data_IF_712960810240
#
_entry.id   IF_712960810240
#
_cell.length_a   1.000
_cell.length_b   1.000
_cell.length_c   1.000
_cell.angle_alpha   90.00
_cell.angle_beta   90.00
_cell.angle_gamma   90.00
#
_symmetry.space_group_name_H-M   'P 1'
#
loop_
_entity.id
_entity.type
_entity.pdbx_description
1 polymer ?
#
# COMPACT_ATOMS: atom_id res chain seq x y z
N UNK A 1 -64.65 -27.68 -22.41
CA UNK A 1 -63.87 -29.41 -22.75
C UNK A 1 -62.93 -29.24 -21.52
N UNK A 2 -62.76 -30.16 -20.60
CA UNK A 2 -63.36 -31.68 -20.28
C UNK A 2 -62.23 -32.42 -20.94
N UNK A 3 -61.65 -33.42 -20.49
CA UNK A 3 -61.41 -34.29 -19.07
C UNK A 3 -60.48 -34.38 -19.24
N UNK A 4 -59.87 -35.07 -17.12
CA UNK A 4 -60.48 -35.84 -16.40
C UNK A 4 -59.20 -35.19 -15.21
N UNK A 5 -60.14 -36.26 -13.51
CA UNK A 5 -59.10 -36.32 -12.79
C UNK A 5 -59.75 -37.85 -12.59
N UNK A 6 -58.15 -38.50 -11.51
CA UNK A 6 -59.18 -39.79 -10.59
C UNK A 6 -58.85 -40.19 -9.38
N UNK A 7 -59.18 -40.19 -8.91
CA UNK A 7 -59.25 -40.63 -7.01
C UNK A 7 -59.06 -41.76 -6.46
N UNK A 8 -58.42 -42.07 -5.56
CA UNK A 8 -58.29 -43.24 -4.34
C UNK A 8 -58.48 -44.73 -4.82
N UNK A 9 -57.58 -45.48 -3.65
CA UNK A 9 -58.42 -46.15 -3.16
C UNK A 9 -57.53 -46.41 -1.38
N UNK A 10 -58.38 -46.53 -0.32
CA UNK A 10 -58.12 -46.68 1.19
C UNK A 10 -58.13 -48.20 1.66
N UNK A 11 -57.35 -48.40 3.02
CA UNK A 11 -57.76 -48.89 3.83
C UNK A 11 -57.83 -50.66 3.96
N UNK A 12 -57.09 -51.78 4.50
CA UNK A 12 -57.94 -51.98 5.90
C UNK A 12 -56.54 -52.90 6.64
N UNK A 13 -55.63 -53.08 7.37
CA UNK A 13 -56.48 -53.31 8.89
C UNK A 13 -56.24 -54.79 9.09
N UNK A 14 -55.61 -55.12 10.35
CA UNK A 14 -56.02 -56.18 11.33
C UNK A 14 -54.92 -57.51 11.00
N UNK A 15 -54.54 -57.88 12.24
CA UNK A 15 -53.90 -59.16 12.92
C UNK A 15 -52.71 -58.90 13.13
N UNK A 16 -51.64 -59.63 13.68
CA UNK A 16 -52.37 -59.52 15.32
C UNK A 16 -51.20 -60.84 16.23
N UNK A 17 -50.54 -60.26 16.86
CA UNK A 17 -49.66 -60.73 18.04
C UNK A 17 -48.45 -62.32 17.70
N UNK A 18 -47.93 -61.98 18.25
CA UNK A 18 -47.32 -62.42 19.00
C UNK A 18 -45.79 -61.73 19.83
N UNK A 19 -45.26 -62.28 21.21
CA UNK A 19 -44.50 -61.94 21.47
C UNK A 19 -42.64 -62.29 21.81
N UNK A 20 -41.85 -62.53 21.51
CA UNK A 20 -40.16 -63.25 21.90
C UNK A 20 -39.57 -62.68 22.72
N UNK A 21 -38.88 -62.35 23.86
CA UNK A 21 -38.22 -61.52 24.40
C UNK A 21 -36.71 -62.02 24.43
N UNK A 22 -35.89 -61.28 23.85
CA UNK A 22 -34.25 -61.16 24.61
C UNK A 22 -33.81 -60.14 24.83
N UNK A 23 -33.43 -60.20 26.45
CA UNK A 23 -32.85 -59.30 27.28
C UNK A 23 -31.19 -58.95 26.12
N UNK A 24 -31.04 -57.49 25.96
CA UNK A 24 -29.50 -57.21 25.91
C UNK A 24 -29.26 -56.42 27.20
N UNK A 25 -27.84 -56.33 27.14
CA UNK A 25 -27.32 -55.98 28.68
C UNK A 25 -26.80 -54.57 28.57
N UNK A 26 -27.16 -53.66 30.08
CA UNK A 26 -27.04 -52.48 30.60
C UNK A 26 -25.41 -51.96 30.16
N UNK A 27 -26.33 -50.63 29.16
CA UNK A 27 -24.99 -50.17 29.22
C UNK A 27 -24.57 -49.06 30.29
N UNK A 28 -22.79 -49.44 30.25
CA UNK A 28 -22.77 -48.33 31.72
C UNK A 28 -22.86 -47.27 31.54
N UNK A 29 -22.72 -46.40 32.72
CA UNK A 29 -23.08 -44.87 32.91
C UNK A 29 -22.61 -43.85 32.37
N UNK A 30 -22.54 -43.04 31.29
CA UNK A 30 -21.61 -42.30 30.61
C UNK A 30 -21.13 -41.25 31.79
N UNK A 31 -19.67 -41.36 31.14
CA UNK A 31 -18.25 -40.48 32.12
C UNK A 31 -18.99 -38.70 32.19
N UNK A 32 -18.58 -38.62 33.23
CA UNK A 32 -19.02 -37.05 33.34
C UNK A 32 -18.55 -36.10 32.68
N UNK A 33 -18.95 -35.31 31.93
CA UNK A 33 -18.65 -34.31 31.10
C UNK A 33 -17.97 -33.08 32.51
N UNK A 34 -16.61 -33.90 32.06
CA UNK A 34 -15.43 -32.52 32.93
C UNK A 34 -15.67 -31.26 32.39
N UNK A 35 -16.62 -30.02 32.54
CA UNK A 35 -16.45 -29.15 32.71
C UNK A 35 -15.02 -28.52 32.56
N UNK A 36 -14.45 -28.13 31.96
CA UNK A 36 -13.27 -27.40 31.98
C UNK A 36 -13.71 -25.73 32.37
N UNK A 37 -13.43 -25.49 33.40
CA UNK A 37 -13.26 -24.18 34.30
C UNK A 37 -12.31 -23.35 33.76
N UNK A 38 -12.20 -23.02 32.25
CA UNK A 38 -11.25 -21.61 31.92
C UNK A 38 -12.10 -20.61 32.00
N UNK A 39 -11.64 -19.75 32.24
CA UNK A 39 -11.66 -18.28 32.91
C UNK A 39 -11.94 -17.71 31.44
N UNK A 40 -13.08 -17.18 31.02
CA UNK A 40 -13.01 -16.78 29.07
C UNK A 40 -12.30 -15.37 29.24
N UNK A 41 -11.70 -14.62 30.24
CA UNK A 41 -11.03 -13.72 29.66
C UNK A 41 -9.81 -14.24 29.50
N UNK A 42 -9.16 -15.43 29.98
CA UNK A 42 -7.99 -15.73 29.61
C UNK A 42 -7.36 -16.41 28.24
N UNK A 43 -8.85 -16.88 27.41
CA UNK A 43 -8.96 -17.27 26.29
C UNK A 43 -9.37 -16.22 25.34
N UNK A 44 -10.44 -15.46 25.53
CA UNK A 44 -10.19 -13.93 24.87
C UNK A 44 -8.91 -13.21 24.55
N UNK A 45 -8.28 -13.19 25.84
CA UNK A 45 -6.74 -12.52 25.81
C UNK A 45 -5.60 -13.54 24.80
N UNK A 46 -5.65 -14.47 25.24
CA UNK A 46 -4.67 -15.51 24.33
C UNK A 46 -4.93 -15.43 22.41
N UNK A 47 -6.16 -16.27 22.61
CA UNK A 47 -7.08 -15.75 21.04
C UNK A 47 -6.37 -14.00 20.68
N UNK A 48 -6.74 -13.35 20.96
CA UNK A 48 -6.58 -11.94 20.40
C UNK A 48 -4.95 -11.49 20.32
N UNK A 49 -4.38 -11.98 20.99
CA UNK A 49 -2.71 -12.04 20.85
C UNK A 49 -2.64 -13.01 19.80
N UNK A 50 -2.79 -14.16 19.81
CA UNK A 50 -2.38 -15.39 18.38
C UNK A 50 -3.20 -14.59 17.27
N UNK A 51 -4.32 -13.74 16.72
CA UNK A 51 -4.54 -13.28 15.86
C UNK A 51 -3.79 -12.03 15.17
N UNK A 52 -3.25 -11.32 16.85
CA UNK A 52 -2.04 -9.99 16.53
C UNK A 52 -1.03 -11.06 15.76
N UNK A 53 -0.69 -11.79 16.03
CA UNK A 53 0.91 -12.79 15.55
C UNK A 53 0.57 -13.00 14.30
N UNK A 54 -0.45 -13.57 14.12
CA UNK A 54 -0.64 -13.96 12.80
C UNK A 54 -0.59 -13.15 11.96
N UNK A 55 -1.21 -11.73 12.50
CA UNK A 55 -1.63 -10.65 11.71
C UNK A 55 -0.84 -9.97 10.73
N UNK A 56 0.36 -9.78 11.99
CA UNK A 56 1.56 -9.33 11.77
C UNK A 56 2.49 -10.04 10.99
N UNK A 57 2.49 -11.48 11.14
CA UNK A 57 3.69 -12.05 9.96
C UNK A 57 3.19 -12.04 8.89
N UNK A 58 1.32 -12.20 8.29
CA UNK A 58 1.24 -12.54 7.55
C UNK A 58 1.39 -11.10 6.70
N UNK A 59 1.59 -9.60 7.23
CA UNK A 59 2.01 -8.52 6.66
C UNK A 59 3.53 -8.59 6.25
N UNK A 60 4.31 -8.98 7.51
CA UNK A 60 5.73 -8.99 7.13
C UNK A 60 6.03 -9.95 5.78
N UNK A 61 5.14 -10.98 5.71
CA UNK A 61 5.78 -12.08 4.65
C UNK A 61 5.43 -11.50 3.35
N UNK A 62 3.85 -10.53 3.12
CA UNK A 62 3.54 -9.69 2.03
C UNK A 62 4.69 -8.70 1.88
N UNK A 63 5.09 -7.87 2.84
CA UNK A 63 6.34 -6.77 1.97
C UNK A 63 7.44 -8.10 2.01
N UNK A 64 8.05 -8.83 2.32
CA UNK A 64 9.17 -9.92 2.32
C UNK A 64 9.22 -10.24 0.90
N UNK A 65 7.55 -10.70 0.15
CA UNK A 65 7.62 -10.88 -1.56
C UNK A 65 7.51 -10.19 -2.14
N UNK A 66 6.71 -8.97 -1.42
CA UNK A 66 6.58 -7.94 -2.65
C UNK A 66 7.15 -6.50 -2.84
N UNK A 67 7.66 -5.82 -1.35
CA UNK A 67 8.09 -4.42 -1.15
C UNK A 67 9.38 -4.88 -0.09
N UNK A 68 10.20 -5.60 -0.76
CA UNK A 68 11.33 -6.19 0.01
C UNK A 68 12.35 -4.58 0.52
N UNK A 69 12.68 -3.34 -0.30
CA UNK A 69 13.02 -2.27 0.49
C UNK A 69 12.11 -2.05 1.15
N UNK A 70 10.81 -1.58 1.61
CA UNK A 70 10.15 -1.18 2.33
C UNK A 70 10.71 -1.97 3.40
N UNK A 71 10.31 -3.36 3.51
CA UNK A 71 10.70 -4.44 4.78
C UNK A 71 12.13 -4.05 4.90
N UNK A 72 13.34 -3.65 3.69
CA UNK A 72 14.18 -3.62 4.84
C UNK A 72 14.56 -2.16 5.17
N UNK A 73 13.84 -1.13 4.95
CA UNK A 73 13.92 -0.31 5.57
C UNK A 73 13.21 0.33 7.05
N UNK A 74 12.17 -0.84 7.10
CA UNK A 74 11.68 -0.75 8.54
C UNK A 74 12.16 -0.58 9.60
N UNK A 75 13.85 -1.34 9.48
CA UNK A 75 14.40 -1.23 10.86
C UNK A 75 14.91 0.47 11.54
N UNK A 76 14.78 1.00 10.57
CA UNK A 76 14.84 2.73 10.95
C UNK A 76 13.34 3.41 11.31
N UNK A 77 12.45 2.72 11.22
CA UNK A 77 11.25 2.95 11.70
C UNK A 77 11.01 2.87 13.52
N UNK A 78 10.70 3.63 14.36
CA UNK A 78 10.69 3.46 15.79
C UNK A 78 9.60 2.11 15.62
N UNK A 79 9.92 1.45 17.20
CA UNK A 79 9.81 0.48 17.58
C UNK A 79 8.01 0.77 17.80
N UNK A 80 7.67 1.58 18.29
CA UNK A 80 6.14 1.91 18.61
C UNK A 80 5.28 2.27 17.35
N UNK A 81 5.98 2.50 16.66
CA UNK A 81 5.22 3.05 15.35
C UNK A 81 5.57 1.79 14.08
N UNK A 82 6.41 0.94 14.41
CA UNK A 82 6.34 -0.21 12.96
C UNK A 82 5.68 -0.80 12.79
N UNK A 83 4.42 -1.56 13.87
CA UNK A 83 3.37 -2.47 13.24
C UNK A 83 2.54 -1.43 12.50
N UNK A 84 2.29 0.00 12.50
CA UNK A 84 1.42 1.03 11.94
C UNK A 84 1.94 0.80 10.17
N UNK A 85 3.25 1.25 10.08
CA UNK A 85 4.15 1.14 8.70
C UNK A 85 4.00 0.10 8.44
N UNK A 86 4.34 -1.43 9.01
CA UNK A 86 4.31 -2.08 8.34
C UNK A 86 2.60 -2.43 7.53
N UNK A 87 1.58 -2.44 8.61
CA UNK A 87 0.20 -2.38 8.04
C UNK A 87 0.01 -1.61 6.53
N UNK A 88 0.30 -0.23 6.72
CA UNK A 88 0.44 0.81 5.81
C UNK A 88 0.84 0.34 4.33
N UNK A 89 2.02 0.00 4.62
CA UNK A 89 2.77 -0.85 3.44
C UNK A 89 2.23 -1.92 2.63
N UNK A 90 1.54 -2.94 3.94
CA UNK A 90 1.08 -4.04 3.14
C UNK A 90 0.08 -4.23 2.89
N UNK A 91 -0.83 -2.77 3.32
CA UNK A 91 -2.25 -2.19 2.62
C UNK A 91 -1.86 -1.58 1.28
N UNK A 92 -0.76 -0.65 0.73
CA UNK A 92 -0.42 -0.46 -0.21
C UNK A 92 -0.10 -1.99 -1.21
N UNK A 93 0.99 -2.61 -0.78
CA UNK A 93 0.76 -3.57 -1.58
C UNK A 93 -0.33 -4.52 -2.33
N UNK A 94 -1.53 -4.62 -1.16
CA UNK A 94 -2.64 -5.35 -1.08
C UNK A 94 -3.58 -4.96 -2.54
N UNK A 95 -3.47 -3.31 -2.56
CA UNK A 95 -3.87 -2.46 -3.49
C UNK A 95 -3.26 -2.82 -4.54
N UNK A 96 -2.20 -2.18 -4.62
CA UNK A 96 -1.65 -2.86 -6.03
C UNK A 96 -1.48 -4.03 -6.78
N UNK A 97 -1.79 -4.91 -6.18
CA UNK A 97 -2.10 -6.12 -6.76
C UNK A 97 -3.60 -6.56 -6.99
N UNK A 98 -3.97 -5.47 -7.04
CA UNK A 98 -5.80 -5.97 -6.97
C UNK A 98 -5.85 -5.75 -9.34
N UNK A 99 -5.74 -5.01 -9.38
CA UNK A 99 -5.38 -5.43 -11.22
C UNK A 99 -4.81 -6.40 -11.51
N UNK A 100 -3.72 -7.18 -10.98
CA UNK A 100 -3.14 -8.47 -11.10
C UNK A 100 -4.43 -9.66 -10.96
N UNK A 101 -5.11 -9.29 -9.77
CA UNK A 101 -5.65 -10.39 -9.22
C UNK A 101 -6.84 -10.43 -9.78
N UNK A 102 -7.56 -9.49 -10.91
CA UNK A 102 -9.22 -9.22 -11.37
C UNK A 102 -8.18 -9.30 -12.88
N UNK A 103 -9.51 -9.74 -13.66
CA UNK A 103 -9.77 -9.70 -15.19
C UNK A 103 -10.54 -8.85 -15.94
N UNK A 104 -11.80 -8.40 -14.79
CA UNK A 104 -12.94 -7.90 -14.86
C UNK A 104 -12.43 -5.67 -13.79
N UNK A 105 -12.69 -4.91 -14.63
CA UNK A 105 -12.36 -3.84 -13.92
C UNK A 105 -13.26 -3.90 -12.99
N UNK A 106 -14.75 -3.92 -12.38
CA UNK A 106 -15.88 -3.93 -12.05
C UNK A 106 -15.45 -4.96 -10.59
N UNK A 107 -14.92 -5.81 -10.89
CA UNK A 107 -14.09 -6.83 -9.84
C UNK A 107 -13.27 -6.33 -9.06
N UNK A 108 -12.25 -5.62 -9.68
CA UNK A 108 -11.26 -4.15 -9.31
C UNK A 108 -11.78 -3.31 -8.24
N UNK A 109 -12.95 -2.88 -8.23
CA UNK A 109 -14.07 -1.83 -8.02
C UNK A 109 -14.36 -2.13 -6.83
N UNK A 110 -15.41 -3.24 -6.63
CA UNK A 110 -15.80 -4.49 -5.63
C UNK A 110 -14.21 -4.31 -4.89
N UNK A 111 -13.61 -4.94 -4.48
CA UNK A 111 -11.91 -5.24 -3.62
C UNK A 111 -11.85 -3.37 -3.34
N UNK A 112 -11.65 -2.39 -4.29
CA UNK A 112 -11.54 -1.24 -3.91
C UNK A 112 -12.51 -0.90 -2.68
N UNK A 113 -13.72 -1.27 -3.06
CA UNK A 113 -14.96 -0.81 -2.09
C UNK A 113 -14.55 -1.40 -0.89
N UNK A 114 -14.07 -2.84 -0.85
CA UNK A 114 -14.66 -3.66 0.24
C UNK A 114 -13.18 -3.06 1.38
N UNK A 115 -11.59 -2.77 0.35
CA UNK A 115 -10.69 -1.73 1.60
C UNK A 115 -11.29 -0.22 2.00
N UNK A 116 -12.34 0.15 1.57
CA UNK A 116 -13.01 1.29 1.74
C UNK A 116 -13.70 1.26 2.95
N UNK A 117 -14.56 -0.19 2.99
CA UNK A 117 -15.39 -0.45 4.21
C UNK A 117 -14.54 -0.41 5.13
N UNK A 118 -13.34 -1.70 4.80
CA UNK A 118 -12.54 -2.08 5.94
C UNK A 118 -11.51 -1.13 6.73
N UNK A 119 -11.39 -0.05 6.50
CA UNK A 119 -10.71 0.85 6.70
C UNK A 119 -11.69 1.48 7.71
N UNK A 120 -12.95 2.26 6.63
CA UNK A 120 -13.45 2.54 7.53
C UNK A 120 -14.06 1.78 8.93
N UNK A 121 -14.84 0.46 8.61
CA UNK A 121 -14.73 -0.13 10.07
C UNK A 121 -13.84 0.11 11.53
N UNK A 122 -12.48 -0.27 10.77
CA UNK A 122 -10.73 -0.14 11.51
C UNK A 122 -11.31 1.17 12.36
N UNK A 123 -11.11 2.41 11.68
CA UNK A 123 -10.97 3.29 12.20
C UNK A 123 -11.96 3.55 13.35
N UNK A 124 -12.87 3.16 12.91
CA UNK A 124 -14.56 2.80 14.05
C UNK A 124 -14.26 2.07 15.13
N UNK A 125 -13.32 1.37 15.38
CA UNK A 125 -12.66 0.35 16.24
C UNK A 125 -13.48 -0.76 15.90
N UNK A 126 -13.79 -1.34 14.76
CA UNK A 126 -14.59 -2.53 14.78
C UNK A 126 -14.09 -3.37 13.27
N UNK A 127 -12.84 -3.33 13.26
CA UNK A 127 -12.15 -4.27 12.32
C UNK A 127 -12.40 -5.09 11.48
N UNK A 128 -12.65 -6.02 10.69
CA UNK A 128 -12.56 -7.03 10.36
C UNK A 128 -11.70 -8.19 10.30
N UNK A 129 -12.26 -9.49 10.24
CA UNK A 129 -11.26 -10.76 9.92
C UNK A 129 -10.60 -10.77 9.33
N UNK A 130 -9.65 -9.56 8.80
CA UNK A 130 -8.55 -8.92 7.69
C UNK A 130 -6.95 -8.61 8.48
N UNK A 131 -6.22 -9.48 7.82
CA UNK A 131 -4.29 -9.47 8.92
C UNK A 131 -4.42 -7.98 8.74
N UNK A 132 -4.38 -7.11 7.30
CA UNK A 132 -4.34 -5.98 7.49
C UNK A 132 -5.25 -4.63 8.60
N UNK A 133 -6.18 -5.24 8.59
CA UNK A 133 -7.08 -4.40 9.61
C UNK A 133 -6.64 -4.97 10.99
N UNK A 134 -6.78 -6.11 11.29
CA UNK A 134 -6.36 -6.29 12.87
C UNK A 134 -5.07 -5.77 12.98
N UNK A 135 -3.95 -5.55 12.30
CA UNK A 135 -2.52 -4.96 12.63
C UNK A 135 -2.68 -3.41 12.64
N UNK A 136 -3.71 -2.85 12.08
CA UNK A 136 -3.88 -1.36 11.67
C UNK A 136 -4.23 -0.91 12.92
N UNK A 137 -5.76 -1.72 13.29
CA UNK A 137 -6.17 -1.42 14.88
C UNK A 137 -5.70 -1.61 15.83
N UNK A 138 -5.08 -2.91 15.96
CA UNK A 138 -3.89 -2.66 17.20
C UNK A 138 -2.48 -1.60 17.40
N UNK A 139 -2.58 -1.02 16.18
CA UNK A 139 -1.81 -0.27 16.09
C UNK A 139 -2.33 1.03 16.15
N UNK A 140 -3.33 1.56 15.69
CA UNK A 140 -4.08 2.78 15.98
C UNK A 140 -4.59 2.53 17.52
N UNK A 141 -4.94 1.52 18.48
CA UNK A 141 -5.35 1.31 19.67
C UNK A 141 -4.11 1.64 21.04
N UNK A 142 -2.63 1.40 20.31
CA UNK A 142 -1.36 1.68 20.87
C UNK A 142 -1.47 3.33 20.92
N UNK A 143 -1.47 3.88 19.29
CA UNK A 143 -1.39 5.04 19.02
C UNK A 143 -2.42 6.10 19.98
N UNK A 144 -3.58 5.45 20.21
CA UNK A 144 -4.54 6.25 21.07
C UNK A 144 -4.32 6.05 22.78
N UNK A 145 -3.80 5.25 23.40
CA UNK A 145 -3.35 4.99 24.53
C UNK A 145 -2.10 6.00 24.81
N UNK A 146 -1.11 5.50 24.08
CA UNK A 146 0.15 6.29 24.01
C UNK A 146 0.46 7.98 23.66
N UNK A 147 -0.72 8.15 23.41
CA UNK A 147 -1.12 9.93 23.44
C UNK A 147 -2.24 10.58 24.04
N UNK A 148 -2.91 9.64 24.81
CA UNK A 148 -4.58 9.94 25.31
C UNK A 148 -5.06 10.59 24.74
N UNK A 149 -5.78 9.93 23.37
CA UNK A 149 -6.33 10.20 22.32
C UNK A 149 -6.62 11.61 21.25
N UNK A 150 -5.06 11.88 21.71
CA UNK A 150 -4.53 13.36 20.77
C UNK A 150 -4.10 12.99 19.63
N UNK A 151 -3.74 12.54 19.23
CA UNK A 151 -3.49 11.93 17.44
C UNK A 151 -4.71 10.97 17.27
N UNK A 152 -4.79 11.61 15.72
CA UNK A 152 -6.07 10.78 15.13
C UNK A 152 -5.49 10.66 13.70
N UNK A 153 -5.26 9.42 12.89
CA UNK A 153 -5.28 9.15 11.47
C UNK A 153 -6.67 9.70 10.75
N UNK A 154 -5.90 10.61 9.70
CA UNK A 154 -7.44 10.72 8.96
C UNK A 154 -7.60 9.97 7.95
N UNK A 155 -8.86 9.82 8.17
CA UNK A 155 -9.74 8.85 7.57
C UNK A 155 -9.55 9.20 5.78
N UNK A 156 -9.40 10.57 5.61
CA UNK A 156 -9.39 11.32 3.91
C UNK A 156 -7.85 10.71 3.24
N UNK A 157 -6.33 11.11 3.93
CA UNK A 157 -5.76 10.48 3.62
C UNK A 157 -5.48 9.33 3.44
N UNK A 158 -6.01 8.07 3.86
CA UNK A 158 -6.54 6.85 3.55
C UNK A 158 -6.97 6.48 2.70
N UNK A 159 -8.15 7.65 2.39
CA UNK A 159 -9.15 6.99 1.09
C UNK A 159 -8.67 7.77 0.19
N UNK A 160 -7.85 8.66 0.31
CA UNK A 160 -6.89 9.04 -1.04
C UNK A 160 -6.39 8.29 -1.87
N UNK A 161 -5.26 7.56 -1.12
CA UNK A 161 -4.50 6.23 -1.10
C UNK A 161 -5.22 5.35 -2.18
N UNK A 162 -6.46 4.97 -1.49
CA UNK A 162 -7.31 4.13 -2.34
C UNK A 162 -7.91 4.07 -3.34
N UNK A 163 -8.64 5.51 -3.49
CA UNK A 163 -9.55 5.86 -4.84
C UNK A 163 -7.81 6.73 -6.08
N UNK A 164 -6.59 6.48 -5.60
CA UNK A 164 -6.00 7.00 -6.38
C UNK A 164 -5.43 5.67 -7.41
N UNK A 165 -5.82 4.14 -6.57
CA UNK A 165 -5.78 2.83 -7.19
C UNK A 165 -6.66 2.54 -8.27
N UNK A 166 -7.83 3.24 -8.19
CA UNK A 166 -9.23 3.44 -9.19
C UNK A 166 -8.33 2.96 -10.78
N UNK A 167 -7.68 4.25 -11.38
CA UNK A 167 -7.12 5.13 -12.29
C UNK A 167 -6.30 3.51 -12.70
N UNK A 168 -5.61 2.51 -12.07
CA UNK A 168 -5.17 1.75 -12.76
C UNK A 168 -5.73 0.21 -13.48
N UNK A 169 -6.95 0.20 -12.74
CA UNK A 169 -8.03 -0.76 -13.14
C UNK A 169 -8.79 -0.55 -14.74
N UNK A 170 -8.70 0.33 -14.67
CA UNK A 170 -9.09 0.95 -16.43
C UNK A 170 -8.06 0.93 -17.06
N UNK A 171 -6.61 1.12 -17.20
CA UNK A 171 -5.41 1.32 -17.99
C UNK A 171 -5.42 2.77 -18.38
N UNK A 172 -6.16 3.71 -17.68
CA UNK A 172 -6.16 4.86 -17.70
C UNK A 172 -4.87 5.84 -17.86
N UNK A 173 -4.33 6.33 -18.92
CA UNK A 173 -2.98 7.11 -18.79
C UNK A 173 -2.90 8.21 -18.50
N UNK A 174 -1.79 8.47 -18.10
CA UNK A 174 -1.14 10.03 -17.78
C UNK A 174 -1.17 10.59 -18.86
N UNK A 175 -2.19 11.80 -18.49
CA UNK A 175 -2.10 12.22 -19.72
C UNK A 175 -1.16 13.53 -20.01
N UNK A 176 -0.44 13.95 -18.76
CA UNK A 176 1.15 14.13 -18.67
C UNK A 176 1.80 14.04 -17.53
N UNK A 177 2.95 14.04 -17.21
CA UNK A 177 4.10 14.51 -16.21
C UNK A 177 3.50 15.00 -14.76
N UNK A 178 2.93 16.10 -15.17
CA UNK A 178 1.85 16.63 -13.82
C UNK A 178 0.80 15.42 -13.17
N UNK A 179 0.45 14.77 -14.15
CA UNK A 179 -0.90 13.63 -13.26
C UNK A 179 -0.16 12.56 -12.79
N UNK A 180 0.82 12.25 -13.24
CA UNK A 180 2.11 11.13 -13.13
C UNK A 180 2.76 11.53 -11.42
N UNK A 181 2.59 12.93 -11.33
CA UNK A 181 3.18 13.30 -10.07
C UNK A 181 2.20 13.31 -9.15
N UNK A 182 0.87 13.49 -9.50
CA UNK A 182 -0.16 13.64 -8.67
C UNK A 182 -0.62 12.26 -7.89
N UNK A 183 -0.10 11.49 -9.01
CA UNK A 183 -0.51 10.37 -8.65
C UNK A 183 -0.06 9.29 -7.40
N UNK A 184 1.29 10.05 -7.94
CA UNK A 184 2.79 9.67 -7.00
C UNK A 184 2.54 9.92 -5.51
N UNK A 185 1.97 11.37 -5.68
CA UNK A 185 1.59 12.14 -4.15
C UNK A 185 0.61 11.24 -3.55
N UNK A 186 -0.77 10.79 -4.13
CA UNK A 186 -1.81 10.35 -3.79
C UNK A 186 -1.78 9.21 -3.26
N UNK A 187 -0.62 8.20 -3.54
CA UNK A 187 -0.16 7.21 -3.58
C UNK A 187 0.85 6.98 -2.37
N UNK A 188 2.54 7.54 -2.88
CA UNK A 188 3.54 7.18 -2.15
C UNK A 188 4.19 8.19 -1.14
N UNK A 189 3.87 9.53 -1.18
CA UNK A 189 3.87 10.40 -0.60
C UNK A 189 2.96 10.38 0.75
N UNK A 190 1.38 9.78 -0.13
CA UNK A 190 0.39 9.51 0.98
C UNK A 190 0.76 8.55 2.18
N UNK A 191 1.81 7.82 1.71
CA UNK A 191 1.96 6.51 2.51
C UNK A 191 3.19 7.51 3.58
N UNK A 192 4.14 8.57 3.31
CA UNK A 192 4.97 8.70 4.01
C UNK A 192 4.56 10.00 5.67
N UNK A 193 3.34 10.71 4.78
CA UNK A 193 2.73 11.64 5.53
C UNK A 193 1.66 10.97 6.82
N UNK A 194 1.09 9.72 6.46
CA UNK A 194 0.72 8.89 7.25
C UNK A 194 1.47 7.84 8.29
N UNK A 195 2.56 7.60 8.09
CA UNK A 195 3.83 7.18 8.62
C UNK A 195 4.16 8.19 9.79
N UNK A 196 4.61 9.65 8.99
CA UNK A 196 4.63 11.01 10.43
C UNK A 196 3.74 10.96 10.91
N UNK A 197 2.75 11.00 10.54
CA UNK A 197 1.01 11.64 11.48
C UNK A 197 1.17 10.01 12.61
N UNK A 198 1.70 9.20 13.04
CA UNK A 198 2.19 8.35 14.16
C UNK A 198 3.42 8.67 14.86
N UNK A 199 4.53 9.44 14.56
CA UNK A 199 5.20 10.00 15.72
C UNK A 199 5.13 11.56 15.83
N UNK A 200 5.35 11.28 17.06
CA UNK A 200 5.06 13.08 17.91
C UNK A 200 5.56 13.71 17.25
N UNK A 201 5.45 13.97 15.89
CA UNK A 201 6.12 14.96 15.05
C UNK A 201 4.96 15.87 13.94
N UNK A 202 5.09 17.42 14.09
CA UNK A 202 4.59 18.03 13.22
C UNK A 202 5.21 18.82 12.55
N UNK A 203 5.68 18.85 11.71
CA UNK A 203 6.64 19.70 10.98
C UNK A 203 6.57 20.09 9.57
N UNK A 204 5.88 21.39 9.14
CA UNK A 204 6.12 21.56 7.11
C UNK A 204 7.03 21.11 6.94
N UNK A 205 8.13 21.03 7.31
CA UNK A 205 9.40 21.20 6.18
C UNK A 205 9.62 19.41 6.11
N UNK A 206 9.37 18.17 7.38
CA UNK A 206 9.56 17.10 6.87
C UNK A 206 8.38 16.56 5.60
N UNK A 207 7.24 16.91 6.22
CA UNK A 207 6.20 16.79 4.87
C UNK A 207 6.81 16.76 3.57
N UNK A 208 6.94 18.45 3.14
CA UNK A 208 7.81 18.75 1.96
C UNK A 208 8.81 17.58 1.55
N UNK A 209 9.92 17.34 2.80
CA UNK A 209 10.92 16.52 1.89
C UNK A 209 10.20 15.19 1.73
N UNK A 210 9.23 14.66 2.41
CA UNK A 210 8.18 13.66 2.54
C UNK A 210 7.42 13.52 0.92
N UNK A 211 6.59 14.72 0.97
CA UNK A 211 6.21 14.51 -0.61
C UNK A 211 7.25 14.61 -1.58
N UNK A 212 8.40 15.52 -2.26
CA UNK A 212 8.98 15.09 -2.93
C UNK A 212 9.83 13.23 -2.59
N UNK A 213 9.93 13.04 -1.68
CA UNK A 213 10.45 11.50 -1.65
C UNK A 213 9.52 10.25 -2.05
N UNK A 214 8.54 10.82 -1.73
CA UNK A 214 7.10 10.21 -1.98
C UNK A 214 6.70 9.92 -3.17
N UNK A 215 6.59 11.01 -4.22
CA UNK A 215 6.80 11.53 -5.74
C UNK A 215 7.55 10.83 -6.32
N UNK A 216 8.90 10.72 -6.11
CA UNK A 216 10.32 10.05 -6.46
C UNK A 216 10.27 8.59 -6.62
N UNK A 217 9.57 8.36 -4.88
CA UNK A 217 9.47 6.68 -5.23
C UNK A 217 8.31 6.09 -5.78
N UNK A 218 6.84 6.52 -5.95
CA UNK A 218 5.98 6.59 -7.05
C UNK A 218 6.08 6.16 -8.45
N UNK A 219 7.03 7.05 -9.16
CA UNK A 219 7.57 7.83 -10.14
C UNK A 219 8.21 6.30 -10.48
N UNK A 220 9.40 6.31 -9.51
CA UNK A 220 10.03 4.86 -9.79
C UNK A 220 9.14 3.55 -9.62
N UNK A 221 8.56 3.65 -9.11
CA UNK A 221 7.47 2.39 -8.98
C UNK A 221 6.33 1.88 -10.20
N UNK A 222 5.93 3.33 -11.02
CA UNK A 222 5.52 2.88 -12.08
C UNK A 222 6.49 2.80 -13.35
N UNK A 223 7.59 3.15 -13.57
CA UNK A 223 8.54 2.87 -14.13
C UNK A 223 9.16 1.35 -14.14
N UNK A 224 9.11 0.70 -13.07
CA UNK A 224 9.55 -0.79 -12.32
C UNK A 224 8.30 -1.54 -12.70
N UNK A 225 7.13 -0.80 -12.77
CA UNK A 225 5.83 -1.80 -12.99
C UNK A 225 6.15 -1.90 -14.44
N UNK A 226 6.96 -0.74 -15.27
CA UNK A 226 5.97 -1.00 -17.19
C UNK A 226 6.36 -2.29 -17.67
N UNK A 227 7.77 -2.98 -17.61
CA UNK A 227 7.87 -4.47 -18.12
C UNK A 227 6.72 -5.47 -17.97
N UNK A 228 6.27 -5.15 -16.64
CA UNK A 228 5.68 -6.69 -15.95
C UNK A 228 4.13 -6.18 -16.58
N UNK A 229 3.82 -5.02 -16.55
CA UNK A 229 2.62 -4.11 -16.90
C UNK A 229 1.67 -4.32 -19.11
N UNK A 230 3.12 -3.87 -19.27
CA UNK A 230 3.48 -3.81 -20.73
C UNK A 230 3.52 -5.29 -21.42
N UNK A 231 3.85 -6.43 -20.39
CA UNK A 231 3.76 -7.80 -20.93
C UNK A 231 3.53 -8.52 -19.70
N UNK A 232 2.14 -8.99 -19.59
CA UNK A 232 1.91 -9.57 -18.49
C UNK A 232 2.16 -11.32 -18.99
N UNK A 233 2.01 -12.07 -17.58
CA UNK A 233 2.20 -13.15 -17.59
C UNK A 233 1.13 -14.08 -18.09
N UNK A 234 0.81 -15.03 -18.52
CA UNK A 234 -0.12 -15.88 -19.19
C UNK A 234 -0.82 -15.96 -18.11
N UNK A 235 -1.98 -16.20 -18.21
CA UNK A 235 -2.81 -16.81 -16.88
C UNK A 235 -2.88 -18.08 -16.15
N UNK A 236 -2.54 -18.51 -14.86
CA UNK A 236 -2.69 -19.25 -14.19
C UNK A 236 -3.88 -20.31 -14.82
N UNK A 237 -3.41 -21.09 -15.02
CA UNK A 237 -4.76 -22.78 -15.65
C UNK A 237 -5.32 -23.21 -14.94
N UNK A 238 -5.14 -22.93 -12.95
CA UNK A 238 -5.97 -22.98 -12.42
C UNK A 238 -7.32 -22.04 -11.45
N UNK A 239 -7.14 -21.03 -12.26
CA UNK A 239 -8.49 -19.86 -12.33
C UNK A 239 -9.50 -20.46 -12.91
N UNK A 240 -10.62 -21.01 -12.30
CA UNK A 240 -11.73 -21.43 -11.89
C UNK A 240 -12.68 -19.70 -12.20
N UNK A 241 -11.95 -18.81 -12.86
CA UNK A 241 -12.85 -17.32 -12.94
C UNK A 241 -13.24 -18.07 -15.15
N UNK A 242 -14.28 -18.58 -14.74
CA UNK A 242 -15.17 -18.60 -15.72
C UNK A 242 -15.23 -17.10 -16.53
N UNK A 243 -15.29 -16.93 -17.59
CA UNK A 243 -15.66 -15.60 -17.78
C UNK A 243 -16.86 -15.31 -18.04
N UNK A 244 -17.66 -14.15 -17.20
CA UNK A 244 -19.13 -13.91 -17.06
C UNK A 244 -18.83 -12.59 -17.81
N UNK A 245 -18.73 -13.33 -19.88
CA UNK A 245 -18.81 -12.00 -20.20
C UNK A 245 -18.09 -13.09 -21.45
N UNK A 246 -19.19 -13.85 -22.62
CA UNK A 246 -19.67 -14.00 -23.60
C UNK A 246 -18.35 -14.81 -24.62
N UNK A 247 -18.56 -15.21 -25.53
CA UNK A 247 -17.44 -15.66 -26.38
C UNK A 247 -16.16 -14.53 -27.07
N UNK A 248 -15.75 -13.97 -26.14
CA UNK A 248 -14.45 -13.02 -25.79
C UNK A 248 -13.81 -12.84 -24.15
N UNK A 249 -13.49 -13.93 -23.93
CA UNK A 249 -12.58 -13.86 -22.44
C UNK A 249 -11.52 -12.66 -22.26
N UNK A 250 -11.55 -11.91 -22.17
CA UNK A 250 -10.55 -10.65 -22.02
C UNK A 250 -9.26 -11.25 -21.60
N UNK A 251 -8.17 -11.41 -22.38
CA UNK A 251 -6.87 -11.90 -22.57
C UNK A 251 -6.73 -10.15 -21.51
N UNK A 252 -5.76 -10.51 -20.89
CA UNK A 252 -5.12 -8.80 -20.18
C UNK A 252 -4.07 -8.98 -21.40
N UNK A 253 -4.89 -7.35 -21.79
CA UNK A 253 -3.79 -6.74 -23.14
C UNK A 253 -2.98 -5.71 -21.95
N UNK A 254 -1.49 -5.86 -22.42
CA UNK A 254 -0.77 -5.08 -21.46
C UNK A 254 -0.77 -3.34 -22.06
N UNK A 255 -0.35 -2.16 -21.68
CA UNK A 255 -0.37 -1.16 -21.76
C UNK A 255 0.88 -0.33 -20.93
N UNK A 256 1.17 0.96 -21.91
CA UNK A 256 2.25 1.47 -21.26
C UNK A 256 1.71 2.56 -20.79
N UNK A 257 2.81 2.53 -19.44
CA UNK A 257 2.40 3.48 -18.14
C UNK A 257 2.92 4.85 -18.32
N UNK A 258 3.42 5.45 -19.09
CA UNK A 258 4.54 6.27 -19.36
C UNK A 258 3.70 7.55 -19.68
N UNK A 259 3.68 8.48 -19.59
CA UNK A 259 2.77 10.17 -19.82
C UNK A 259 2.80 10.15 -21.32
N UNK A 260 1.38 9.98 -21.61
CA UNK A 260 1.01 10.86 -23.49
C UNK A 260 1.90 11.86 -23.65
N UNK A 261 1.92 13.01 -23.18
CA UNK A 261 3.14 14.38 -23.20
C UNK A 261 4.56 13.67 -24.05
N UNK A 262 5.17 12.97 -22.49
CA UNK A 262 6.84 12.67 -22.90
C UNK A 262 6.40 11.67 -24.26
N UNK A 263 5.86 10.59 -24.08
CA UNK A 263 5.55 9.33 -25.53
C UNK A 263 5.14 10.43 -26.74
N UNK A 264 4.77 11.56 -26.88
CA UNK A 264 4.78 12.58 -27.77
C UNK A 264 6.14 13.12 -28.32
N UNK A 265 6.16 13.29 -27.09
CA UNK A 265 8.13 14.28 -26.92
C UNK A 265 8.87 13.74 -27.74
N UNK A 266 8.87 12.16 -27.35
CA UNK A 266 10.01 11.59 -27.77
C UNK A 266 9.88 10.48 -29.11
N UNK A 267 8.50 10.82 -29.44
CA UNK A 267 8.39 10.49 -30.81
C UNK A 267 7.43 8.96 -30.73
N UNK A 268 7.49 7.99 -29.10
CA UNK A 268 7.36 7.14 -28.71
C UNK A 268 6.07 6.25 -29.00
N UNK A 269 5.80 5.12 -29.89
CA UNK A 269 4.60 4.41 -30.17
C UNK A 269 4.25 3.41 -29.25
N UNK A 270 3.00 3.48 -28.67
CA UNK A 270 2.79 2.51 -28.02
C UNK A 270 2.84 0.93 -28.45
N UNK A 271 2.61 0.56 -29.55
CA UNK A 271 2.56 -0.52 -30.65
C UNK A 271 4.07 -0.46 -31.15
N UNK A 272 4.86 0.40 -31.13
CA UNK A 272 6.43 -0.03 -31.46
C UNK A 272 6.94 -1.06 -30.22
N UNK A 273 6.41 -0.34 -29.10
CA UNK A 273 7.09 -1.08 -27.44
C UNK A 273 6.36 -2.19 -27.80
N UNK A 274 5.18 -2.91 -27.94
CA UNK A 274 4.43 -4.72 -28.13
C UNK A 274 5.26 -5.11 -29.47
N UNK A 275 5.75 -4.43 -30.31
CA UNK A 275 6.77 -4.98 -31.78
C UNK A 275 8.13 -5.41 -31.06
N UNK A 276 8.64 -4.25 -30.60
CA UNK A 276 10.40 -4.35 -30.75
C UNK A 276 10.69 -4.32 -29.21
N UNK A 277 9.43 -4.32 -28.11
CA UNK A 277 10.29 -4.31 -27.07
C UNK A 277 11.63 -3.07 -26.37
N UNK A 278 12.61 -3.53 -25.71
CA UNK A 278 13.57 -2.56 -25.41
C UNK A 278 14.05 -1.54 -26.48
N UNK A 279 13.74 -1.95 -27.96
CA UNK A 279 14.87 -1.62 -28.96
C UNK A 279 13.47 -0.74 -29.45
N UNK A 280 12.63 -0.22 -29.47
CA UNK A 280 11.47 0.53 -29.70
C UNK A 280 11.93 1.87 -29.62
N UNK A 281 11.94 2.51 -30.71
CA UNK A 281 12.40 4.08 -31.03
C UNK A 281 11.71 5.07 -30.13
N UNK A 282 12.41 5.86 -29.38
CA UNK A 282 12.02 7.20 -28.61
C UNK A 282 11.57 5.77 -27.09
N UNK A 283 11.83 5.05 -26.63
CA UNK A 283 11.69 4.31 -25.28
C UNK A 283 12.81 4.86 -24.40
N UNK A 284 13.91 4.69 -24.56
CA UNK A 284 14.80 4.74 -23.47
C UNK A 284 14.81 6.52 -23.43
N UNK A 285 14.45 7.21 -24.09
CA UNK A 285 14.05 8.71 -24.15
C UNK A 285 12.86 9.09 -23.22
N UNK A 286 12.15 8.33 -23.25
CA UNK A 286 10.91 8.47 -22.57
C UNK A 286 11.00 8.33 -20.93
N UNK A 287 11.39 6.82 -20.61
CA UNK A 287 12.26 6.19 -19.91
C UNK A 287 12.97 7.11 -19.07
N UNK A 288 13.78 7.95 -20.14
CA UNK A 288 14.67 9.05 -19.06
C UNK A 288 14.48 10.38 -18.50
N UNK A 289 13.04 10.58 -19.65
CA UNK A 289 12.58 11.60 -19.05
C UNK A 289 11.81 11.79 -17.73
N UNK A 290 11.14 10.68 -17.63
CA UNK A 290 10.26 10.72 -16.57
C UNK A 290 11.08 10.25 -15.20
N UNK A 291 12.23 9.53 -15.43
CA UNK A 291 13.27 9.10 -14.72
C UNK A 291 13.98 10.35 -14.23
N UNK A 292 13.83 11.37 -14.91
CA UNK A 292 14.67 12.46 -14.78
C UNK A 292 13.37 13.20 -13.68
N UNK A 293 12.59 13.20 -14.31
CA UNK A 293 11.56 13.75 -12.74
C UNK A 293 11.80 13.65 -11.53
N UNK A 294 11.81 12.04 -11.64
CA UNK A 294 12.56 11.38 -10.04
C UNK A 294 13.36 11.77 -9.57
N UNK A 295 14.22 11.84 -10.25
CA UNK A 295 15.72 12.52 -9.57
C UNK A 295 15.45 13.96 -9.00
N UNK A 296 14.95 14.50 -9.90
CA UNK A 296 14.75 16.20 -9.68
C UNK A 296 13.92 16.31 -8.05
N UNK A 297 12.61 15.77 -8.06
CA UNK A 297 12.34 15.82 -6.70
C UNK A 297 13.73 15.23 -6.09
N UNK A 298 14.25 13.61 -5.90
CA UNK A 298 15.53 14.15 -4.67
C UNK A 298 16.46 14.84 -4.76
N UNK A 299 16.91 15.58 -5.91
CA UNK A 299 17.67 16.59 -5.91
C UNK A 299 16.99 17.64 -4.80
N UNK A 300 15.56 17.96 -5.12
CA UNK A 300 15.18 19.05 -4.41
C UNK A 300 14.95 18.89 -3.33
N UNK A 301 14.57 17.53 -2.60
CA UNK A 301 14.90 17.27 -0.90
C UNK A 301 16.64 17.25 -0.24
N UNK A 302 17.34 16.68 -1.53
CA UNK A 302 18.53 16.87 -0.76
C UNK A 302 18.92 18.32 -0.76
N UNK A 303 18.66 19.39 -1.46
CA UNK A 303 18.69 20.85 -1.14
C UNK A 303 17.89 21.33 -0.24
N UNK A 304 16.74 21.13 -0.34
CA UNK A 304 16.29 21.60 1.02
C UNK A 304 17.43 21.20 2.34
N UNK A 305 17.22 19.44 2.32
CA UNK A 305 18.38 19.47 3.24
C UNK A 305 19.54 20.18 3.86
N UNK A 306 20.13 20.38 2.82
CA UNK A 306 21.38 21.05 2.70
C UNK A 306 20.76 22.46 3.59
N UNK A 307 20.12 23.23 2.33
CA UNK A 307 20.20 24.59 3.24
C UNK A 307 19.34 24.18 4.55
N UNK A 308 18.62 23.58 4.98
CA UNK A 308 18.55 23.96 6.41
C UNK A 308 19.94 23.60 7.36
N UNK A 309 20.50 22.46 7.14
CA UNK A 309 21.69 22.39 7.91
C UNK A 309 22.67 23.59 7.69
N UNK A 310 22.48 25.04 6.46
CA UNK A 310 23.44 25.76 6.00
C UNK A 310 22.75 27.20 7.28
N UNK A 311 21.66 26.83 7.66
CA UNK A 311 20.91 27.90 8.21
C UNK A 311 20.35 28.76 7.33
N UNK A 312 20.21 28.72 6.19
CA UNK A 312 19.40 28.91 4.98
C UNK A 312 18.15 28.54 4.89
N UNK A 313 17.39 29.65 4.24
CA UNK A 313 15.83 28.96 3.97
C UNK A 313 15.38 27.79 3.23
N UNK A 314 14.35 27.39 3.49
CA UNK A 314 14.17 26.00 2.51
C UNK A 314 13.36 26.33 1.56
N UNK A 315 13.32 27.23 1.32
CA UNK A 315 12.86 27.67 -0.12
C UNK A 315 10.99 26.96 -0.80
N UNK A 316 10.08 27.22 0.53
CA UNK A 316 8.91 26.97 0.18
C UNK A 316 7.70 27.24 -0.05
N UNK A 317 8.41 29.11 -0.43
CA UNK A 317 6.90 29.68 -0.80
C UNK A 317 6.79 29.69 -2.36
N UNK A 318 6.75 28.94 -3.42
CA UNK A 318 5.84 28.58 -4.64
C UNK A 318 5.93 27.18 -5.28
N UNK A 319 6.10 26.45 -4.37
CA UNK A 319 5.79 24.93 -4.77
C UNK A 319 4.05 24.26 -4.33
N UNK A 320 3.90 24.79 -3.75
CA UNK A 320 2.51 24.33 -2.63
C UNK A 320 1.44 24.82 -3.04
N UNK A 321 0.90 25.61 -3.32
CA UNK A 321 -0.19 26.61 -4.28
C UNK A 321 -1.36 25.99 -4.58
N UNK A 322 -1.81 25.17 -3.54
CA UNK A 322 -3.46 24.37 -4.48
C UNK A 322 -3.49 22.59 -3.75
N UNK A 323 -2.47 22.47 -3.18
CA UNK A 323 -2.36 21.19 -2.57
C UNK A 323 -3.36 21.12 -1.43
N UNK A 324 -4.28 20.12 -1.41
CA UNK A 324 -5.41 19.97 -0.29
C UNK A 324 -5.26 19.26 0.42
N UNK A 325 -5.02 19.94 1.69
CA UNK A 325 -4.80 18.65 3.08
C UNK A 325 -4.06 19.43 3.70
N UNK A 326 -3.26 20.55 3.18
CA UNK A 326 -2.33 21.56 4.09
C UNK A 326 -2.66 22.23 5.23
N UNK A 327 -3.96 22.32 5.32
CA UNK A 327 -4.46 23.67 6.81
C UNK A 327 -3.88 23.17 7.35
N UNK A 328 -1.86 23.62 7.57
CA UNK A 328 -1.61 24.28 8.89
C UNK A 328 -2.34 25.29 9.63
N UNK A 329 -3.01 25.65 10.95
CA UNK A 329 -3.04 27.03 11.14
C UNK A 329 -2.07 28.07 11.10
N UNK A 330 -1.90 29.44 10.11
CA UNK A 330 -0.39 29.68 10.03
C UNK A 330 -0.65 30.41 11.13
N UNK A 331 0.86 30.31 11.78
CA UNK A 331 1.17 31.45 12.72
C UNK A 331 1.61 32.66 11.81
N UNK A 332 0.90 33.83 12.08
CA UNK A 332 1.39 35.40 11.55
C UNK A 332 3.28 35.80 11.87
N UNK A 333 3.39 36.28 10.89
CA UNK A 333 5.02 36.09 10.46
C UNK A 333 4.60 36.94 12.03
N UNK A 334 5.41 37.17 13.31
CA UNK A 334 5.68 37.86 13.99
C UNK A 334 6.97 38.47 13.43
N UNK A 335 7.10 39.76 13.67
CA UNK A 335 8.15 40.30 13.19
C UNK A 335 9.57 40.05 13.97
N UNK A 336 10.60 38.99 13.51
CA UNK A 336 11.11 38.23 13.52
C UNK A 336 12.50 38.44 13.51
N UNK A 337 13.33 38.75 14.71
CA UNK A 337 14.61 39.00 15.25
C UNK A 337 15.57 37.96 14.53
N UNK A 338 16.92 38.17 13.99
CA UNK A 338 17.40 37.30 13.39
C UNK A 338 17.92 35.98 14.53
N UNK A 339 17.94 35.99 15.66
CA UNK A 339 17.87 35.03 16.51
C UNK A 339 16.36 33.70 16.70
N UNK A 340 15.55 34.75 16.46
CA UNK A 340 14.12 34.03 16.31
C UNK A 340 14.16 33.00 15.06
N UNK A 341 14.84 33.55 13.92
CA UNK A 341 14.88 32.80 13.11
C UNK A 341 15.48 31.66 12.85
N UNK A 342 16.75 32.10 13.78
CA UNK A 342 17.85 30.58 13.53
C UNK A 342 17.78 29.45 14.75
N UNK A 343 16.59 30.03 15.81
CA UNK A 343 16.20 29.01 16.39
C UNK A 343 15.36 27.94 15.81
N UNK A 344 14.11 28.89 15.17
CA UNK A 344 13.33 28.10 14.14
C UNK A 344 13.45 27.29 13.33
N UNK A 345 15.17 27.69 12.21
CA UNK A 345 15.35 26.45 11.39
C UNK A 345 16.32 25.18 12.38
N UNK A 346 16.71 25.35 13.58
CA UNK A 346 17.26 24.22 14.16
C UNK A 346 15.61 23.48 14.80
N UNK A 347 14.71 24.31 14.93
CA UNK A 347 13.26 23.40 15.18
C UNK A 347 13.79 22.12 14.18
N UNK A 348 13.22 22.48 12.71
CA UNK A 348 13.25 22.14 12.19
C UNK A 348 14.11 21.25 11.10
N UNK A 349 14.96 21.72 11.90
CA UNK A 349 16.41 20.14 11.64
C UNK A 349 16.23 19.14 12.48
N UNK A 350 16.05 19.36 13.58
CA UNK A 350 15.67 18.63 14.99
C UNK A 350 14.67 17.33 14.39
N UNK A 351 13.35 18.04 13.99
CA UNK A 351 12.64 17.75 13.41
C UNK A 351 12.59 16.83 12.22
N UNK A 352 13.65 16.93 11.34
CA UNK A 352 14.28 15.75 10.59
C UNK A 352 14.84 15.43 10.63
N UNK A 353 15.49 15.15 11.70
CA UNK A 353 16.53 13.98 12.56
C UNK A 353 15.50 13.18 13.40
N UNK A 354 14.54 13.48 14.06
CA UNK A 354 13.40 12.59 14.61
C UNK A 354 12.11 11.68 13.51
N UNK A 355 12.05 12.67 11.89
CA UNK A 355 11.25 11.93 11.17
C UNK A 355 12.43 11.17 9.73
N UNK A 356 13.72 11.13 10.33
CA UNK A 356 14.46 10.99 8.79
C UNK A 356 14.42 9.23 9.22
N UNK A 357 14.06 8.76 9.20
CA UNK A 357 13.77 6.96 9.53
C UNK A 357 12.35 6.86 8.35
N UNK A 358 11.50 7.91 8.05
CA UNK A 358 10.37 7.77 7.37
C UNK A 358 11.10 8.57 5.72
N UNK A 359 11.90 8.82 5.60
CA UNK A 359 12.68 9.69 4.65
C UNK A 359 13.58 8.82 4.06
N UNK A 360 14.13 7.44 4.82
CA UNK A 360 14.87 6.59 3.87
C UNK A 360 14.40 6.03 2.93
N UNK A 361 13.36 6.13 1.95
CA UNK A 361 12.91 5.33 0.83
C UNK A 361 13.91 5.90 -0.51
N UNK A 362 14.03 7.31 -0.34
CA UNK A 362 14.82 8.12 -0.52
C UNK A 362 16.09 7.19 -1.02
N UNK A 363 16.51 6.34 -0.36
CA UNK A 363 17.89 5.86 -0.75
C UNK A 363 17.55 4.59 -1.91
N UNK A 364 16.76 3.93 -1.59
CA UNK A 364 16.28 2.76 -2.43
C UNK A 364 15.88 3.76 -3.52
N UNK A 365 15.10 4.01 -4.02
CA UNK A 365 14.62 5.39 -4.93
C UNK A 365 16.16 5.62 -5.98
N UNK A 366 17.04 5.91 -5.30
CA UNK A 366 18.01 6.62 -5.90
C UNK A 366 18.99 5.30 -6.21
N UNK A 367 19.32 4.16 -5.63
CA UNK A 367 19.85 2.75 -6.10
C UNK A 367 18.77 2.20 -7.12
N UNK A 368 17.79 2.51 -7.36
CA UNK A 368 17.06 2.28 -8.68
C UNK A 368 17.24 2.88 -9.72
N UNK A 369 17.19 4.64 -9.37
CA UNK A 369 17.62 5.14 -10.36
C UNK A 369 19.46 4.92 -11.52
N UNK A 370 20.15 5.06 -9.98
CA UNK A 370 21.65 4.63 -9.85
C UNK A 370 21.84 3.46 -11.25
N UNK A 371 20.49 2.54 -11.39
CA UNK A 371 20.96 1.17 -12.20
C UNK A 371 20.09 1.80 -13.12
N UNK A 372 19.16 2.00 -13.71
CA UNK A 372 18.52 2.57 -14.67
C UNK A 372 19.61 3.15 -15.49
N UNK A 373 19.85 3.97 -14.88
CA UNK A 373 21.33 4.91 -15.76
C UNK A 373 22.16 4.38 -16.21
N UNK A 374 22.59 3.04 -15.61
CA UNK A 374 23.81 2.20 -15.60
C UNK A 374 23.34 1.31 -17.21
N UNK A 375 22.30 0.88 -17.17
CA UNK A 375 21.35 0.05 -18.34
C UNK A 375 21.10 1.04 -19.55
N UNK A 376 21.58 2.17 -19.30
CA UNK A 376 21.66 3.36 -20.79
C UNK A 376 19.42 3.40 -20.57
N UNK A 377 19.01 3.19 -19.20
CA UNK A 377 17.23 3.44 -19.71
C UNK A 377 16.58 2.43 -20.16
N UNK A 378 17.09 1.46 -20.59
CA UNK A 378 16.54 -0.12 -21.33
C UNK A 378 16.29 -0.31 -20.07
N UNK A 379 14.85 -0.12 -19.67
CA UNK A 379 13.80 -0.89 -18.41
C UNK A 379 13.65 -2.21 -18.30
N UNK A 380 13.69 -3.13 -19.65
CA UNK A 380 13.44 -4.28 -19.80
C UNK A 380 14.87 -5.14 -19.02
N UNK A 381 15.71 -4.91 -18.64
CA UNK A 381 16.87 -5.05 -18.26
C UNK A 381 16.66 -6.11 -17.15
N UNK A 382 16.93 -7.19 -16.58
CA UNK A 382 16.30 -8.21 -15.78
C UNK A 382 17.16 -7.67 -14.45
N UNK A 383 18.30 -7.16 -14.70
CA UNK A 383 18.76 -6.74 -13.07
C UNK A 383 18.09 -5.28 -12.32
N UNK A 384 16.94 -4.51 -12.99
CA UNK A 384 16.26 -3.80 -12.82
C UNK A 384 15.30 -4.10 -11.78
N UNK A 385 14.69 -5.79 -11.84
CA UNK A 385 13.96 -6.47 -11.01
C UNK A 385 14.58 -6.72 -9.80
N UNK A 386 15.67 -7.24 -9.69
CA UNK A 386 16.64 -7.58 -8.54
C UNK A 386 16.88 -6.38 -7.38
N UNK A 387 16.65 -7.32 -6.45
CA UNK A 387 17.19 -6.79 -4.58
C UNK A 387 18.13 -5.93 -4.91
N UNK A 388 18.02 -5.01 -4.51
CA UNK A 388 19.71 -4.18 -4.37
C UNK A 388 20.29 -4.90 -3.16
N UNK A 389 21.17 -5.56 -3.08
CA UNK A 389 22.24 -6.29 -1.95
C UNK A 389 22.58 -5.03 -1.20
N UNK A 390 23.31 -3.99 -1.97
CA UNK A 390 23.91 -2.81 -1.21
C UNK A 390 22.58 -1.80 -0.28
N UNK A 391 21.27 -2.23 -0.24
CA UNK A 391 20.60 -1.49 0.11
C UNK A 391 20.49 -1.08 1.79
N UNK A 392 20.75 -2.32 2.45
CA UNK A 392 20.82 -2.31 3.89
C UNK A 392 21.89 -1.17 4.52
N UNK A 393 23.11 -1.36 3.58
CA UNK A 393 24.59 -1.34 3.98
C UNK A 393 24.32 0.54 3.59
N UNK A 394 23.83 0.96 2.37
CA UNK A 394 23.81 2.32 1.93
C UNK A 394 22.32 3.19 3.21
N UNK A 395 21.35 2.18 3.37
CA UNK A 395 20.77 2.70 4.38
C UNK A 395 21.04 2.91 5.67
N UNK A 396 21.66 1.84 6.50
CA UNK A 396 22.57 2.15 7.56
C UNK A 396 23.15 3.66 7.28
N UNK A 397 24.29 3.50 6.78
CA UNK A 397 24.88 4.97 6.29
C UNK A 397 24.45 6.10 6.30
N UNK A 398 22.91 6.02 5.53
CA UNK A 398 22.57 7.37 5.59
C UNK A 398 21.56 7.79 6.31
N UNK A 399 21.05 6.46 7.10
CA UNK A 399 20.66 6.87 8.60
C UNK A 399 21.60 7.52 9.30
N UNK A 400 22.82 7.08 9.50
CA UNK A 400 23.43 7.51 10.44
C UNK A 400 24.34 8.69 10.03
N UNK A 401 24.48 9.22 9.09
CA UNK A 401 24.92 10.68 8.57
C UNK A 401 23.63 11.71 8.19
N UNK A 402 22.96 11.14 8.69
CA UNK A 402 21.26 11.71 8.22
C UNK A 402 21.76 12.67 6.81
N UNK A 403 21.68 11.40 5.67
CA UNK A 403 22.07 12.13 4.21
C UNK A 403 21.52 11.03 3.47
N UNK A 404 21.06 11.14 2.44
CA UNK A 404 20.28 10.39 1.64
C UNK A 404 20.92 10.81 -0.09
#
# INVERSE_FOLDING_TARGET
MAFQADKACLRCMLRGNQLSSTMRPLKKPQGARHFASGSPLHSYITNSKAEFESAQKYCIELLQKYDRPSYTLSTFIPRHTLNFYIALRALNVSLSLIPDSTSNPTIGLMRLQFWRDTITKTLAGTPPKEPIAILLAHSLSSLDARTKGKARISKGWLTRLINAREQPLTNTPYTNIAALDQYAENTYSTLLYLTLSVLPLTSLTVDHLASHIGKAAGITSILRGLPLVAFPPPPNHHSNQDPLGGPGGSTRQGHITLPLDVMAQTRLKEEDVFRQGADAPGLRDAVFAVATRASDHLITARQMLQNLRAGKDVGHDFEHEGEEGHEYYGHEPAADGADSKMSNLAVQLQDVERGFGVLMPAVSTQLWLDKLQKVDFDIFKPELLSTDWKLPWKAYLAFQRRKF
#
